data_IF_452771505264
#
_entry.id   IF_452771505264
#
_cell.length_a   1.000
_cell.length_b   1.000
_cell.length_c   1.000
_cell.angle_alpha   90.00
_cell.angle_beta   90.00
_cell.angle_gamma   90.00
#
_symmetry.space_group_name_H-M   'P 1'
#
loop_
_entity.id
_entity.type
_entity.pdbx_description
1 polymer ?
#
# COMPACT_ATOMS: atom_id res chain seq x y z
N UNK A 1 0.09 22.86 24.58
CA UNK A 1 0.71 20.85 24.22
C UNK A 1 1.04 20.94 22.66
N UNK A 2 2.75 20.23 22.47
CA UNK A 2 2.67 19.83 20.91
C UNK A 2 2.11 18.69 19.97
N UNK A 3 1.43 18.76 19.23
CA UNK A 3 0.76 17.68 18.91
C UNK A 3 1.66 15.93 18.89
N UNK A 4 1.76 15.15 19.07
CA UNK A 4 2.42 14.08 18.89
C UNK A 4 2.63 14.06 17.83
N UNK A 5 4.30 13.95 17.47
CA UNK A 5 4.74 13.32 16.01
C UNK A 5 3.82 12.26 15.44
N UNK A 6 3.75 12.52 14.00
CA UNK A 6 2.67 11.20 13.53
C UNK A 6 3.82 9.92 13.47
N UNK A 7 3.64 9.07 13.69
CA UNK A 7 4.67 7.83 13.41
C UNK A 7 5.03 7.40 12.20
N UNK A 8 6.15 7.40 11.81
CA UNK A 8 6.73 7.57 10.34
C UNK A 8 6.19 6.35 8.97
N UNK A 9 5.96 5.14 9.82
CA UNK A 9 5.31 4.43 8.65
C UNK A 9 3.95 4.78 8.17
N UNK A 10 3.59 5.95 8.36
CA UNK A 10 1.66 6.08 8.05
C UNK A 10 2.56 7.16 6.68
N UNK A 11 3.91 7.54 6.95
CA UNK A 11 3.86 8.14 5.51
C UNK A 11 4.56 7.52 4.40
N UNK A 12 4.94 6.28 4.86
CA UNK A 12 5.42 5.09 3.96
C UNK A 12 4.44 4.90 2.83
N UNK A 13 3.26 4.33 3.66
CA UNK A 13 1.83 3.51 3.56
C UNK A 13 1.58 4.84 3.18
N UNK A 14 1.61 6.07 3.37
CA UNK A 14 0.40 6.91 2.49
C UNK A 14 1.37 7.05 1.08
N UNK A 15 2.13 7.30 0.94
CA UNK A 15 2.95 7.33 -0.15
C UNK A 15 2.90 6.44 -1.40
N UNK A 16 3.17 4.85 -0.59
CA UNK A 16 2.92 3.25 -1.64
C UNK A 16 1.68 3.47 -2.03
N UNK A 17 0.43 3.78 -0.90
CA UNK A 17 -0.70 4.01 -1.98
C UNK A 17 -1.21 4.63 -3.17
N UNK A 18 -0.47 6.05 -2.87
CA UNK A 18 -0.71 7.08 -3.52
C UNK A 18 -0.02 6.93 -4.91
N UNK A 19 1.04 6.32 -4.37
CA UNK A 19 1.67 6.41 -6.25
C UNK A 19 1.36 4.76 -6.79
N UNK A 20 0.76 3.74 -6.13
CA UNK A 20 0.06 2.54 -6.58
C UNK A 20 -1.44 3.41 -7.31
N UNK A 21 -1.70 4.45 -6.88
CA UNK A 21 -3.11 4.82 -7.37
C UNK A 21 -2.62 5.87 -8.34
N UNK A 22 -1.73 6.45 -8.76
CA UNK A 22 -1.27 7.01 -9.99
C UNK A 22 -1.02 6.11 -11.16
N UNK A 23 -0.36 5.07 -10.91
CA UNK A 23 0.19 4.54 -11.41
C UNK A 23 -1.09 3.43 -12.15
N UNK A 24 -1.41 3.17 -11.25
CA UNK A 24 -3.48 2.56 -11.84
C UNK A 24 -3.74 3.66 -13.00
N UNK A 25 -3.73 5.01 -12.91
CA UNK A 25 -4.35 5.88 -13.69
C UNK A 25 -4.15 6.25 -14.80
N UNK A 26 -2.68 6.03 -14.93
CA UNK A 26 -0.99 6.25 -15.54
C UNK A 26 -1.51 4.74 -17.08
N UNK A 27 -2.54 4.30 -16.74
CA UNK A 27 -2.53 2.31 -17.38
C UNK A 27 -3.00 2.93 -18.86
N UNK A 28 -2.64 2.90 -19.82
CA UNK A 28 -3.63 2.72 -21.08
C UNK A 28 -4.71 2.14 -21.22
N UNK A 29 -5.73 2.08 -21.48
CA UNK A 29 -7.17 1.07 -21.20
C UNK A 29 -7.24 0.03 -22.38
N UNK A 30 -6.79 1.29 -23.57
CA UNK A 30 -6.80 0.42 -24.75
C UNK A 30 -5.47 -0.17 -25.18
N UNK A 31 -4.31 0.14 -24.63
CA UNK A 31 -3.60 -0.94 -24.84
C UNK A 31 -3.61 -2.19 -23.97
N UNK A 32 -3.81 -2.36 -22.72
CA UNK A 32 -4.14 -3.00 -22.28
C UNK A 32 -5.38 -4.30 -22.85
N UNK A 33 -6.65 -3.50 -23.14
CA UNK A 33 -7.46 -4.40 -24.02
C UNK A 33 -7.51 -5.15 -25.29
N UNK A 34 -6.29 -4.36 -26.00
CA UNK A 34 -5.90 -4.97 -27.36
C UNK A 34 -4.51 -5.97 -26.69
N UNK A 35 -3.89 -6.61 -25.72
CA UNK A 35 -3.15 -7.42 -25.18
C UNK A 35 -1.89 -6.55 -25.31
N UNK A 36 -1.48 -5.64 -25.23
CA UNK A 36 -0.05 -5.04 -25.17
C UNK A 36 0.92 -5.76 -24.01
N UNK A 37 1.74 -6.22 -23.75
CA UNK A 37 2.56 -6.50 -22.63
C UNK A 37 2.89 -5.87 -21.68
N UNK A 38 3.12 -4.37 -21.75
CA UNK A 38 4.09 -2.90 -21.27
C UNK A 38 2.42 -3.12 -20.16
N UNK A 39 1.08 -2.69 -20.62
CA UNK A 39 0.08 -2.33 -20.44
C UNK A 39 -0.38 -3.80 -18.75
N UNK A 40 -0.05 -4.82 -19.81
CA UNK A 40 -0.42 -5.90 -18.62
C UNK A 40 0.46 -5.86 -17.18
N UNK A 41 1.40 -5.96 -17.58
CA UNK A 41 2.58 -5.85 -16.71
C UNK A 41 2.29 -4.96 -15.80
N UNK A 42 1.65 -3.48 -16.08
CA UNK A 42 1.39 -2.14 -15.18
C UNK A 42 0.14 -2.90 -14.16
N UNK A 43 -0.60 -3.27 -15.24
CA UNK A 43 -1.74 -3.80 -13.48
C UNK A 43 -1.62 -5.07 -12.95
N UNK A 44 -0.82 -5.97 -13.53
CA UNK A 44 0.02 -7.24 -12.60
C UNK A 44 0.90 -6.25 -11.59
N UNK A 45 1.50 -5.03 -11.87
CA UNK A 45 2.11 -4.49 -10.63
C UNK A 45 1.38 -3.76 -9.74
N UNK A 46 0.03 -3.29 -10.28
CA UNK A 46 -0.73 -2.51 -9.46
C UNK A 46 -1.13 -3.52 -8.68
N UNK A 47 -1.95 -4.62 -9.25
CA UNK A 47 -2.47 -5.82 -7.79
C UNK A 47 -1.22 -6.04 -7.00
N UNK A 48 0.46 -6.35 -7.17
CA UNK A 48 1.17 -6.82 -6.47
C UNK A 48 1.44 -5.81 -5.52
N UNK A 49 1.52 -4.46 -5.73
CA UNK A 49 1.38 -3.24 -5.08
C UNK A 49 0.31 -3.55 -3.55
N UNK A 50 -1.12 -3.45 -4.13
CA UNK A 50 -2.45 -3.83 -3.59
C UNK A 50 -2.05 -4.93 -2.32
N UNK A 51 -1.40 -5.99 -2.63
CA UNK A 51 -1.18 -7.23 -1.93
C UNK A 51 -0.15 -6.89 -0.27
N UNK A 52 0.36 -6.31 -1.37
CA UNK A 52 1.70 -5.92 -0.47
C UNK A 52 1.12 -4.78 0.39
N UNK A 53 0.32 -3.68 0.33
CA UNK A 53 -0.27 -3.21 1.45
C UNK A 53 -0.87 -3.82 2.32
N UNK A 54 -1.57 -4.98 1.75
CA UNK A 54 -2.78 -5.65 2.44
C UNK A 54 -1.52 -6.02 3.38
N UNK A 55 -0.34 -6.82 3.14
CA UNK A 55 0.46 -7.29 4.16
C UNK A 55 1.12 -6.73 4.78
N UNK A 56 1.13 -5.49 4.71
CA UNK A 56 2.13 -4.67 5.86
C UNK A 56 1.02 -4.14 6.56
N UNK A 57 -0.31 -3.26 6.28
CA UNK A 57 -0.81 -2.83 7.48
C UNK A 57 -1.86 -3.91 8.07
N UNK A 58 -1.50 -5.13 7.74
CA UNK A 58 -1.65 -6.70 8.91
C UNK A 58 -0.19 -6.86 9.87
N UNK A 59 0.96 -6.46 9.53
CA UNK A 59 1.77 -6.72 10.31
C UNK A 59 1.53 -6.30 11.84
N UNK A 60 1.90 -6.86 12.67
CA UNK A 60 1.82 -7.41 13.86
C UNK A 60 2.89 -7.44 14.23
N UNK A 61 4.64 -7.95 13.39
CA UNK A 61 5.76 -8.47 14.04
C UNK A 61 6.82 -7.03 14.41
N UNK A 62 6.21 -5.58 14.07
CA UNK A 62 6.67 -4.94 14.20
C UNK A 62 8.09 -4.55 13.51
N UNK A 63 8.17 -5.65 12.10
CA UNK A 63 9.51 -5.09 11.36
C UNK A 63 8.76 -3.60 10.49
N UNK A 64 7.85 -3.71 10.37
CA UNK A 64 6.76 -2.43 8.99
C UNK A 64 7.60 -1.01 9.94
N UNK A 65 7.38 -1.32 11.40
CA UNK A 65 7.50 -0.23 12.16
C UNK A 65 9.41 0.10 11.91
N UNK A 66 10.18 -0.77 12.23
CA UNK A 66 11.11 -0.71 12.17
C UNK A 66 11.97 -0.08 10.64
N UNK A 67 11.56 -0.64 10.07
CA UNK A 67 11.83 -0.18 8.38
C UNK A 67 11.98 1.05 8.00
N UNK A 68 10.52 1.27 8.94
CA UNK A 68 10.23 2.76 8.93
C UNK A 68 10.88 3.63 9.53
N UNK A 69 11.62 3.63 10.71
CA UNK A 69 12.48 4.21 11.62
C UNK A 69 11.67 4.63 12.43
N UNK A 70 10.34 3.97 12.96
CA UNK A 70 9.41 4.08 14.34
C UNK A 70 10.09 2.75 15.05
N UNK A 71 9.54 3.18 16.33
CA UNK A 71 9.49 1.95 17.91
C UNK A 71 8.94 0.64 17.35
N UNK A 72 9.80 -0.51 16.82
CA UNK A 72 9.01 -2.14 16.76
C UNK A 72 7.93 -2.54 17.81
N UNK A 73 8.17 -1.97 19.40
CA UNK A 73 7.44 -2.43 20.57
C UNK A 73 6.32 -1.95 20.01
N UNK A 74 6.03 -0.26 19.65
CA UNK A 74 4.63 0.49 19.28
C UNK A 74 4.63 0.15 18.14
N UNK A 75 4.21 -0.84 17.03
CA UNK A 75 4.04 -0.68 16.06
C UNK A 75 2.31 0.37 15.75
N UNK A 76 2.02 0.91 14.49
CA UNK A 76 0.82 1.36 13.98
C UNK A 76 -0.11 0.87 13.89
N UNK A 77 -1.46 0.81 14.47
CA UNK A 77 -2.49 -0.11 14.39
C UNK A 77 -3.23 1.20 13.18
N UNK A 78 -3.66 0.02 12.21
CA UNK A 78 -4.61 1.15 11.44
C UNK A 78 -5.49 1.13 11.92
N UNK A 79 -6.13 0.34 12.57
CA UNK A 79 -7.51 -0.52 12.77
C UNK A 79 -8.40 -1.07 11.54
N UNK A 80 -9.56 -1.14 12.31
CA UNK A 80 -10.41 -1.78 10.87
C UNK A 80 -11.19 -1.98 9.47
N UNK A 81 -11.11 -0.31 9.39
CA UNK A 81 -11.36 0.25 8.34
C UNK A 81 -10.40 0.59 7.24
N UNK A 82 -9.11 0.50 7.87
CA UNK A 82 -7.90 0.19 6.18
C UNK A 82 -7.87 -1.14 6.27
N UNK A 83 -7.86 -1.73 7.14
CA UNK A 83 -7.49 -3.25 7.16
C UNK A 83 -8.45 -3.72 6.19
N UNK A 84 -9.93 -3.35 6.31
CA UNK A 84 -11.19 -4.09 5.43
C UNK A 84 -10.72 -3.47 4.35
N UNK A 85 -10.11 -2.32 3.65
CA UNK A 85 -10.25 -1.60 2.72
C UNK A 85 -9.28 -2.34 1.75
N UNK A 86 -7.73 -2.49 2.46
CA UNK A 86 -6.58 -3.20 1.96
C UNK A 86 -7.06 -4.24 1.21
N UNK A 87 -7.80 -5.71 2.27
CA UNK A 87 -8.38 -6.72 2.16
C UNK A 87 -9.29 -6.61 0.59
N UNK A 88 -10.10 -5.83 0.36
CA UNK A 88 -11.02 -5.45 -1.18
C UNK A 88 -10.18 -5.40 -2.17
N UNK A 89 -9.07 -4.76 -1.76
CA UNK A 89 -8.14 -4.34 -3.30
C UNK A 89 -6.84 -5.61 -3.03
N UNK A 90 -6.86 -6.75 -2.22
CA UNK A 90 -5.99 -7.39 -2.33
C UNK A 90 -6.46 -8.63 -3.05
N UNK A 91 -8.35 -9.13 -3.05
CA UNK A 91 -9.06 -10.26 -3.70
C UNK A 91 -9.48 -10.58 -4.56
N UNK A 92 -8.40 -9.46 -5.75
CA UNK A 92 -9.13 -9.17 -6.64
C UNK A 92 -8.37 -9.97 -8.02
#
# INVERSE_FOLDING_TARGET
MQPPSPHPTFFFLYDLVRNTYKQLKDIDVEKHTSGDKAARDQVSEVYGRNNFANILVNDTTGKLALLTGGDPSNPVDFGDDIRSKAKALSDV
#
